data_IF_404787173006
#
_entry.id   IF_404787173006
#
_cell.length_a   1.000
_cell.length_b   1.000
_cell.length_c   1.000
_cell.angle_alpha   90.00
_cell.angle_beta   90.00
_cell.angle_gamma   90.00
#
_symmetry.space_group_name_H-M   'P 1'
#
loop_
_entity.id
_entity.type
_entity.pdbx_description
1 polymer ?
#
# COMPACT_ATOMS: atom_id res chain seq x y z
N UNK A 1 6.98 -5.41 -20.79
CA UNK A 1 6.40 -4.07 -19.90
C UNK A 1 6.57 -4.78 -18.81
N UNK A 2 6.52 -4.32 -17.54
CA UNK A 2 6.67 -4.64 -16.35
C UNK A 2 4.84 -4.17 -16.25
N UNK A 3 4.04 -4.94 -16.22
CA UNK A 3 2.35 -4.13 -16.18
C UNK A 3 2.33 -5.13 -14.45
N UNK A 4 2.71 -4.20 -13.34
CA UNK A 4 1.70 -4.53 -11.96
C UNK A 4 0.07 -4.95 -12.56
N UNK A 5 0.31 -6.78 -11.79
CA UNK A 5 -0.82 -7.11 -12.13
C UNK A 5 -1.93 -7.12 -10.83
N UNK A 6 -1.43 -6.51 -9.82
CA UNK A 6 -2.07 -6.20 -8.86
C UNK A 6 -2.69 -4.67 -8.43
N UNK A 7 -3.91 -3.89 -8.20
CA UNK A 7 -4.06 -2.74 -7.72
C UNK A 7 -4.39 -2.33 -6.54
N UNK A 8 -3.65 -1.36 -6.29
CA UNK A 8 -3.84 -0.63 -5.11
C UNK A 8 -5.62 -1.71 -3.93
N UNK A 9 -6.30 -1.10 -4.54
CA UNK A 9 -7.38 -2.10 -3.18
C UNK A 9 -7.14 -3.59 -3.46
N UNK A 10 -6.40 -3.99 -4.12
CA UNK A 10 -5.57 -5.33 -4.09
C UNK A 10 -4.99 -5.90 -2.76
N UNK A 11 -3.96 -4.03 -2.22
CA UNK A 11 -3.26 -4.42 -1.21
C UNK A 11 -4.07 -4.82 0.04
N UNK A 12 -3.24 -5.89 0.69
CA UNK A 12 -4.01 -6.09 2.13
C UNK A 12 -2.97 -5.68 3.53
N UNK A 13 -1.89 -5.37 2.99
CA UNK A 13 -0.97 -4.85 3.87
C UNK A 13 0.42 -4.62 3.12
N UNK A 14 0.83 -3.25 4.21
CA UNK A 14 2.68 -3.00 3.85
C UNK A 14 3.43 -3.03 5.16
N UNK A 15 4.54 -3.52 4.74
CA UNK A 15 5.49 -3.51 6.12
C UNK A 15 6.89 -2.72 5.43
N UNK A 16 7.72 -2.36 5.91
CA UNK A 16 8.97 -2.09 5.99
C UNK A 16 9.95 -2.97 7.12
N UNK A 17 11.20 -2.93 6.71
CA UNK A 17 12.34 -3.60 7.72
C UNK A 17 12.72 -2.60 8.15
N UNK A 18 13.15 -1.54 7.93
CA UNK A 18 13.70 -0.19 8.13
C UNK A 18 15.09 -0.45 7.70
N UNK A 19 15.35 -0.98 6.47
CA UNK A 19 16.43 -0.94 5.96
C UNK A 19 16.32 -0.47 4.97
N UNK A 20 15.92 -1.40 3.72
CA UNK A 20 15.81 -0.62 2.42
C UNK A 20 14.61 -1.75 1.65
N UNK A 21 14.06 -2.18 2.41
CA UNK A 21 12.88 -2.89 1.85
C UNK A 21 11.34 -3.29 2.42
N UNK A 22 10.53 -2.50 1.26
CA UNK A 22 9.03 -2.82 1.40
C UNK A 22 8.64 -3.64 0.95
N UNK A 23 7.67 -4.39 1.99
CA UNK A 23 6.80 -5.71 1.50
C UNK A 23 5.68 -5.30 1.13
N UNK A 24 4.95 -5.43 0.25
CA UNK A 24 3.70 -5.38 0.01
C UNK A 24 2.84 -6.41 -0.12
N UNK A 25 1.69 -6.97 0.53
CA UNK A 25 1.11 -8.17 0.75
C UNK A 25 -0.35 -8.25 -0.23
N UNK A 26 -0.52 -8.74 -1.56
CA UNK A 26 -1.99 -8.68 -2.50
C UNK A 26 -2.94 -9.72 -1.99
N UNK A 27 -4.16 -9.93 -2.05
CA UNK A 27 -5.26 -9.91 -2.03
C UNK A 27 -5.07 -10.98 -3.45
N UNK A 28 -4.75 -11.93 -3.94
CA UNK A 28 -4.92 -12.15 -5.06
C UNK A 28 -6.28 -12.72 -5.83
N UNK A 29 -7.49 -11.70 -5.80
CA UNK A 29 -8.90 -11.49 -6.55
C UNK A 29 -9.00 -12.41 -7.43
N UNK A 30 -8.10 -13.41 -8.44
CA UNK A 30 -8.25 -13.93 -9.42
C UNK A 30 -8.01 -15.56 -8.80
N UNK A 31 -7.62 -15.57 -8.22
CA UNK A 31 -7.67 -16.81 -7.50
C UNK A 31 -8.71 -17.61 -7.12
N UNK A 32 -8.91 -19.13 -7.25
CA UNK A 32 -10.17 -19.92 -6.91
C UNK A 32 -9.95 -19.98 -5.61
N UNK A 33 -8.58 -19.75 -4.58
CA UNK A 33 -8.50 -19.84 -3.35
C UNK A 33 -8.74 -18.13 -2.85
N UNK A 34 -9.87 -18.01 -1.81
CA UNK A 34 -9.62 -16.40 -1.69
C UNK A 34 -8.91 -15.91 -0.29
N UNK A 35 -8.59 -16.69 0.09
CA UNK A 35 -7.62 -16.61 1.29
C UNK A 35 -5.57 -16.83 0.63
N UNK A 36 -5.83 -16.51 -1.28
CA UNK A 36 -4.53 -16.93 -1.29
C UNK A 36 -4.06 -15.65 -1.26
N UNK A 37 -2.65 -15.30 -1.13
CA UNK A 37 -1.69 -14.14 -0.27
C UNK A 37 -0.41 -13.86 -1.40
N UNK A 38 -0.47 -13.01 -2.05
CA UNK A 38 0.58 -12.65 -2.91
C UNK A 38 1.97 -11.37 -2.42
N UNK A 39 2.88 -11.96 -2.32
CA UNK A 39 4.16 -10.85 -1.35
C UNK A 39 4.97 -10.49 -2.80
N UNK A 40 4.63 -8.86 -3.00
CA UNK A 40 6.04 -8.59 -3.94
C UNK A 40 6.64 -7.73 -2.78
N UNK A 41 7.99 -7.94 -2.87
CA UNK A 41 8.59 -7.01 -1.99
C UNK A 41 9.76 -6.07 -3.15
N UNK A 42 9.99 -4.92 -2.38
CA UNK A 42 10.43 -4.16 -3.47
C UNK A 42 11.55 -3.17 -2.63
N UNK A 43 12.71 -3.73 -3.10
CA UNK A 43 14.04 -3.19 -3.14
C UNK A 43 14.20 -2.01 -3.30
N UNK A 44 14.58 -1.07 -2.54
CA UNK A 44 15.01 0.62 -2.94
C UNK A 44 15.91 0.89 -1.85
N UNK A 45 16.72 2.04 -2.27
CA UNK A 45 17.55 2.99 -1.09
C UNK A 45 17.19 3.67 -0.53
N UNK A 46 15.54 4.13 -0.65
CA UNK A 46 14.97 5.43 -0.50
C UNK A 46 13.62 5.16 0.19
N UNK A 47 13.64 3.71 1.38
CA UNK A 47 12.47 3.15 1.87
C UNK A 47 11.57 4.19 2.17
N UNK A 48 12.24 4.92 3.07
CA UNK A 48 10.99 6.22 3.76
C UNK A 48 10.55 6.65 2.50
N UNK A 49 10.74 7.17 1.75
CA UNK A 49 10.42 8.52 0.74
C UNK A 49 9.11 7.11 -0.09
N UNK A 50 9.29 6.03 -0.41
CA UNK A 50 8.25 4.76 -1.19
C UNK A 50 7.19 4.89 -0.06
N UNK A 51 7.58 4.76 1.39
CA UNK A 51 6.33 4.78 2.18
C UNK A 51 5.59 6.11 2.62
N UNK A 52 6.36 6.96 2.28
CA UNK A 52 5.61 8.58 2.73
C UNK A 52 4.55 8.44 1.53
N UNK A 53 5.30 8.04 -0.05
CA UNK A 53 4.42 8.35 -0.63
C UNK A 53 3.31 7.44 -0.96
N UNK A 54 3.70 5.98 -0.32
CA UNK A 54 2.25 5.07 -0.60
C UNK A 54 1.41 5.94 0.63
N UNK A 55 1.84 6.22 1.67
CA UNK A 55 0.74 6.96 2.95
C UNK A 55 0.01 8.58 2.45
N UNK A 56 0.87 9.07 1.41
CA UNK A 56 0.78 10.24 1.19
C UNK A 56 -0.67 10.35 0.48
N UNK A 57 -0.55 8.82 -0.66
CA UNK A 57 -1.10 8.82 -1.70
C UNK A 57 -2.49 8.21 -1.34
N UNK A 58 -2.59 7.10 0.24
CA UNK A 58 -3.84 6.75 0.59
C UNK A 58 -4.49 7.54 1.29
N UNK A 59 -3.47 8.63 2.13
CA UNK A 59 -4.67 9.90 2.66
C UNK A 59 -4.64 10.58 1.85
N UNK A 60 -4.67 11.17 0.50
CA UNK A 60 -5.03 12.16 -0.58
C UNK A 60 -6.54 11.28 -0.92
N UNK A 61 -6.56 10.18 -1.23
CA UNK A 61 -7.67 9.40 -1.31
C UNK A 61 -8.97 9.07 -0.25
N UNK A 62 -8.39 9.27 0.67
CA UNK A 62 -9.45 9.02 2.13
C UNK A 62 -10.03 10.88 2.02
N UNK A 63 -9.42 11.52 1.99
CA UNK A 63 -9.71 12.82 1.92
C UNK A 63 -10.59 13.60 1.01
N UNK A 64 -10.22 13.05 -0.58
CA UNK A 64 -10.93 13.26 -1.29
C UNK A 64 -12.33 12.18 -1.80
N UNK A 65 -12.62 11.26 -0.76
CA UNK A 65 -13.80 10.71 -0.52
C UNK A 65 -14.53 11.23 0.39
N UNK A 66 -14.11 11.89 2.00
CA UNK A 66 -14.31 12.40 3.30
C UNK A 66 -13.70 13.59 3.19
N UNK A 67 -13.47 15.02 2.92
CA UNK A 67 -13.23 15.79 3.35
C UNK A 67 -12.80 16.10 4.54
N UNK A 68 -13.59 15.59 5.52
CA UNK A 68 -13.35 15.98 6.74
C UNK A 68 -12.70 15.37 7.71
N UNK A 69 -12.10 14.36 7.15
CA UNK A 69 -11.46 13.09 7.35
C UNK A 69 -10.26 13.52 8.86
N UNK A 70 -9.65 14.50 8.27
CA UNK A 70 -8.26 15.03 8.59
C UNK A 70 -8.79 15.50 10.22
N UNK A 71 -9.74 16.16 10.08
CA UNK A 71 -10.05 17.27 10.99
C UNK A 71 -10.91 16.25 12.17
N UNK A 72 -11.09 14.89 11.56
CA UNK A 72 -11.75 14.23 13.12
C UNK A 72 -10.20 13.19 13.06
N UNK A 73 -9.56 13.14 12.68
CA UNK A 73 -7.96 12.50 12.60
C UNK A 73 -7.17 12.94 13.03
N UNK A 74 -6.57 14.16 13.66
CA UNK A 74 -5.64 14.91 13.69
C UNK A 74 -4.48 13.95 14.16
N UNK A 75 -4.30 13.08 14.61
CA UNK A 75 -3.10 11.96 15.01
C UNK A 75 -2.81 11.21 13.76
N UNK A 76 -3.59 11.09 13.00
CA UNK A 76 -3.14 10.38 11.29
C UNK A 76 -2.38 11.32 10.60
#
# INVERSE_FOLDING_TARGET
>A
SYVWQYRFRDLHSSSDDGKVHVQLVFRDERSLDPAKLETKDIECDEVLAVTYNLHSFLVTKIVAADPDFLKQNPLL
#
